data_IF_198577288796
#
_entry.id   IF_198577288796
#
_cell.length_a   1.000
_cell.length_b   1.000
_cell.length_c   1.000
_cell.angle_alpha   90.00
_cell.angle_beta   90.00
_cell.angle_gamma   90.00
#
_symmetry.space_group_name_H-M   'P 1'
#
loop_
_entity.id
_entity.type
_entity.pdbx_description
1 polymer ?
#
# COMPACT_ATOMS: atom_id res chain seq x y z
N UNK A 1 -2.78 -4.12 -7.51
CA UNK A 1 -2.85 -4.84 -8.94
C UNK A 1 -3.28 -3.87 -10.41
N UNK A 2 -4.93 -3.18 -9.80
CA UNK A 2 -5.64 -2.78 -11.03
C UNK A 2 -5.04 -1.92 -11.77
N UNK A 3 -4.30 -0.96 -11.21
CA UNK A 3 -3.42 0.26 -11.79
C UNK A 3 -2.16 0.32 -10.93
N UNK A 4 -1.04 -0.69 -11.08
CA UNK A 4 0.45 -0.58 -10.13
C UNK A 4 0.94 0.62 -10.58
N UNK A 5 1.50 1.07 -9.97
CA UNK A 5 2.32 1.90 -10.22
C UNK A 5 4.12 2.22 -9.67
N UNK A 6 3.86 0.64 -8.63
CA UNK A 6 5.09 0.71 -8.08
C UNK A 6 6.35 0.53 -8.84
N UNK A 7 6.57 -0.19 -9.60
CA UNK A 7 7.49 -0.46 -10.88
C UNK A 7 7.92 0.88 -11.47
N UNK A 8 7.42 2.11 -11.61
CA UNK A 8 7.51 3.47 -11.87
C UNK A 8 8.48 4.28 -10.98
N UNK A 9 8.08 4.34 -9.59
CA UNK A 9 8.77 4.31 -8.59
C UNK A 9 10.11 4.01 -8.01
N UNK A 10 10.05 2.62 -8.11
CA UNK A 10 11.01 1.99 -7.60
C UNK A 10 12.05 0.83 -9.10
N UNK A 11 11.55 0.93 -9.93
CA UNK A 11 11.97 0.72 -11.00
C UNK A 11 11.80 -0.77 -11.78
N UNK A 12 11.90 -0.92 -12.83
CA UNK A 12 11.33 -2.55 -13.12
C UNK A 12 11.93 -3.52 -12.68
N UNK A 13 11.25 -4.67 -12.24
CA UNK A 13 11.84 -5.73 -11.88
C UNK A 13 11.45 -6.81 -13.06
N UNK A 14 12.55 -7.68 -13.42
CA UNK A 14 12.53 -9.05 -14.29
C UNK A 14 11.58 -10.15 -13.06
N UNK A 15 11.76 -9.92 -11.37
CA UNK A 15 10.88 -10.97 -11.16
C UNK A 15 9.61 -11.46 -11.49
N UNK A 16 9.00 -12.56 -11.23
CA UNK A 16 7.34 -13.00 -11.32
C UNK A 16 7.00 -11.87 -10.16
N UNK A 17 5.85 -11.10 -10.63
CA UNK A 17 5.15 -10.29 -9.63
C UNK A 17 4.15 -10.83 -8.41
N UNK A 18 3.20 -10.27 -7.75
CA UNK A 18 2.04 -10.90 -7.04
C UNK A 18 0.95 -11.95 -7.50
N UNK A 19 0.41 -11.60 -8.49
CA UNK A 19 -0.31 -11.74 -9.63
C UNK A 19 0.26 -13.58 -9.77
N UNK A 20 1.85 -13.96 -10.37
CA UNK A 20 2.37 -15.00 -10.42
C UNK A 20 2.11 -15.87 -9.40
N UNK A 21 2.90 -15.54 -8.17
CA UNK A 21 2.80 -15.88 -7.00
C UNK A 21 1.07 -16.61 -6.47
N UNK A 22 0.73 -15.84 -6.60
CA UNK A 22 -1.16 -16.15 -5.85
C UNK A 22 -1.73 -17.19 -6.74
N UNK A 23 -1.50 -17.04 -8.15
CA UNK A 23 -1.37 -17.92 -8.96
C UNK A 23 -0.74 -19.25 -9.07
N UNK A 24 -0.05 -19.32 -8.07
CA UNK A 24 1.35 -20.62 -8.09
C UNK A 24 1.79 -20.52 -8.85
N UNK A 25 1.72 -19.74 -9.92
CA UNK A 25 3.09 -20.03 -10.72
C UNK A 25 4.36 -20.06 -10.86
N UNK A 26 4.66 -19.61 -9.64
CA UNK A 26 6.33 -19.55 -9.55
C UNK A 26 5.99 -19.43 -8.11
N UNK A 27 7.60 -19.77 -7.05
CA UNK A 27 7.65 -19.90 -6.08
C UNK A 27 8.31 -18.57 -5.34
N UNK A 28 8.07 -18.12 -3.79
CA UNK A 28 8.80 -16.99 -3.51
C UNK A 28 10.50 -17.10 -3.33
N UNK A 29 10.94 -16.58 -4.06
CA UNK A 29 12.17 -16.03 -3.65
C UNK A 29 13.09 -14.84 -3.13
N UNK A 30 13.24 -14.64 -1.99
CA UNK A 30 13.38 -13.12 -1.71
C UNK A 30 14.52 -12.62 -2.62
N UNK A 31 15.44 -13.11 -2.90
CA UNK A 31 16.73 -12.05 -3.66
C UNK A 31 16.39 -11.58 -4.95
N UNK A 32 15.14 -12.58 -5.18
CA UNK A 32 14.72 -11.37 -7.02
C UNK A 32 14.18 -10.52 -6.19
N UNK A 33 13.66 -10.20 -5.26
CA UNK A 33 12.50 -8.91 -4.98
C UNK A 33 13.61 -7.85 -4.34
N UNK A 34 15.26 -7.95 -3.88
CA UNK A 34 15.91 -7.05 -3.58
C UNK A 34 16.27 -6.02 -4.69
N UNK A 35 15.63 -4.80 -4.15
CA UNK A 35 16.45 -3.28 -4.50
C UNK A 35 17.67 -3.14 -4.06
N UNK A 36 18.66 -2.24 -5.07
CA UNK A 36 19.59 -1.34 -4.96
C UNK A 36 19.50 -0.64 -3.57
N UNK A 37 18.47 -0.46 -3.33
CA UNK A 37 17.96 0.46 -1.73
C UNK A 37 18.18 -0.61 -0.59
N UNK A 38 19.32 -0.70 0.16
CA UNK A 38 19.73 -1.59 1.51
C UNK A 38 18.31 -1.68 2.24
N UNK A 39 18.14 -2.77 2.65
CA UNK A 39 17.50 -3.21 3.30
C UNK A 39 15.24 -3.04 2.88
N UNK A 40 15.57 -2.86 1.19
CA UNK A 40 14.20 -2.59 0.89
C UNK A 40 14.25 -3.84 -0.74
N UNK A 41 12.87 -4.60 -0.15
CA UNK A 41 12.31 -5.52 -1.59
C UNK A 41 10.61 -4.97 -2.54
N UNK A 42 10.91 -5.37 -3.00
CA UNK A 42 9.81 -4.64 -4.17
C UNK A 42 9.19 -5.89 -4.53
N UNK A 43 7.84 -6.36 -4.77
CA UNK A 43 7.41 -7.60 -5.37
C UNK A 43 6.02 -6.40 -6.15
N UNK A 44 6.55 -6.65 -7.53
CA UNK A 44 5.66 -5.95 -8.52
C UNK A 44 4.05 -6.79 -8.91
N UNK A 45 2.87 -6.18 -9.14
CA UNK A 45 2.29 -6.34 -9.20
C UNK A 45 1.81 -7.58 -10.33
N UNK A 46 2.65 -8.03 -11.07
CA UNK A 46 2.74 -8.67 -11.94
C UNK A 46 1.57 -8.62 -12.90
N UNK A 47 1.17 -10.09 -13.63
CA UNK A 47 0.39 -10.45 -14.80
C UNK A 47 -0.55 -11.00 -13.56
N UNK A 48 -1.95 -10.34 -14.42
CA UNK A 48 -3.31 -10.48 -13.11
C UNK A 48 -4.09 -11.31 -14.22
N UNK A 49 -4.18 -13.04 -13.44
CA UNK A 49 -5.00 -13.94 -14.27
C UNK A 49 -6.32 -14.00 -13.90
N UNK A 50 -6.75 -13.43 -13.12
CA UNK A 50 -8.33 -13.48 -12.07
C UNK A 50 -8.67 -12.64 -11.40
N UNK A 51 -9.83 -11.76 -11.10
CA UNK A 51 -10.35 -10.61 -10.60
C UNK A 51 -8.96 -10.42 -9.55
N UNK A 52 -8.26 -9.28 -9.02
CA UNK A 52 -7.62 -9.26 -8.11
C UNK A 52 -8.21 -9.75 -6.49
N UNK A 53 -9.57 -9.34 -6.36
CA UNK A 53 -9.92 -9.76 -5.47
C UNK A 53 -10.15 -11.24 -4.99
N UNK A 54 -10.32 -12.02 -5.86
CA UNK A 54 -10.69 -13.61 -5.86
C UNK A 54 -8.87 -13.99 -5.40
N UNK A 55 -7.77 -13.64 -5.92
CA UNK A 55 -6.66 -13.89 -5.55
C UNK A 55 -6.51 -13.25 -4.26
N UNK A 56 -7.16 -12.05 -3.67
CA UNK A 56 -6.16 -11.54 -2.82
C UNK A 56 -7.02 -12.28 -1.64
N UNK A 57 -8.52 -12.86 -1.48
CA UNK A 57 -9.15 -13.30 -0.64
C UNK A 57 -9.08 -14.81 -0.93
N UNK A 58 -8.48 -15.86 -1.24
CA UNK A 58 -7.69 -17.27 -1.67
C UNK A 58 -7.27 -17.37 -0.50
N UNK A 59 -6.67 -18.55 -0.36
CA UNK A 59 -5.77 -19.12 0.64
C UNK A 59 -4.38 -19.00 0.18
N UNK A 60 -3.95 -18.82 -1.48
CA UNK A 60 -2.97 -18.80 -1.74
C UNK A 60 -2.38 -17.16 -0.90
N UNK A 61 -3.07 -16.23 -0.86
CA UNK A 61 -2.39 -15.13 -0.41
C UNK A 61 -2.41 -14.85 1.06
N UNK A 62 -2.90 -15.79 1.75
CA UNK A 62 -2.67 -16.12 3.23
C UNK A 62 -1.30 -16.41 3.28
N UNK A 63 -1.12 -17.74 2.50
CA UNK A 63 -0.23 -18.53 3.01
C UNK A 63 1.51 -17.87 2.21
N UNK A 64 1.12 -16.80 1.18
CA UNK A 64 2.57 -16.09 0.64
C UNK A 64 2.68 -14.88 2.09
N UNK A 65 2.01 -14.60 2.04
CA UNK A 65 1.63 -13.27 3.41
C UNK A 65 3.02 -14.23 4.89
N UNK A 66 2.02 -15.31 5.31
CA UNK A 66 2.85 -16.01 5.87
C UNK A 66 4.54 -16.40 5.69
N UNK A 67 4.79 -16.69 4.60
CA UNK A 67 5.83 -16.94 3.91
C UNK A 67 6.94 -15.17 3.90
N UNK A 68 6.14 -14.38 3.80
CA UNK A 68 7.05 -13.10 4.22
C UNK A 68 7.40 -12.91 5.03
N UNK A 69 6.33 -12.84 6.40
CA UNK A 69 6.66 -12.65 7.21
C UNK A 69 7.90 -13.36 7.78
N UNK A 70 8.00 -14.31 7.27
CA UNK A 70 9.43 -15.46 7.94
C UNK A 70 10.75 -14.58 7.08
N UNK A 71 10.59 -13.93 6.55
CA UNK A 71 11.75 -12.86 5.55
C UNK A 71 12.02 -11.65 5.60
N UNK A 72 10.82 -10.75 5.78
CA UNK A 72 10.62 -9.55 6.28
C UNK A 72 10.41 -8.94 7.55
N UNK A 73 10.50 -8.07 8.39
CA UNK A 73 10.43 -7.25 9.66
C UNK A 73 9.01 -6.65 9.42
N UNK A 74 8.87 -5.88 8.55
CA UNK A 74 7.77 -4.97 8.24
C UNK A 74 7.41 -5.43 6.86
N UNK A 75 6.20 -5.42 6.32
CA UNK A 75 5.38 -5.98 5.08
C UNK A 75 4.64 -4.65 5.10
N UNK A 76 4.88 -3.60 3.60
CA UNK A 76 3.82 -2.85 3.63
C UNK A 76 3.16 -3.13 1.98
N UNK A 77 1.58 -3.40 2.25
CA UNK A 77 0.94 -3.56 1.33
C UNK A 77 0.09 -2.19 0.55
N UNK A 78 0.29 -2.34 -0.74
CA UNK A 78 -0.26 -1.33 -1.50
C UNK A 78 -1.96 -1.69 -1.87
N UNK A 79 -2.47 -0.67 -1.61
CA UNK A 79 -3.83 -1.25 -2.35
C UNK A 79 -4.75 -0.19 -3.01
N UNK A 80 -5.52 -0.16 -4.37
CA UNK A 80 -6.16 0.77 -4.76
C UNK A 80 -7.53 1.81 -3.78
N UNK A 81 -7.96 2.56 -4.15
CA UNK A 81 -8.20 3.38 -3.05
C UNK A 81 -10.03 2.44 -2.59
N UNK A 82 -10.33 2.17 -0.72
CA UNK A 82 -11.32 1.81 -0.43
C UNK A 82 -12.83 1.35 -1.36
N UNK A 83 -13.04 2.69 -1.53
CA UNK A 83 -14.54 2.65 -1.29
C UNK A 83 -14.68 2.88 -3.47
N UNK A 84 -13.38 2.50 -4.40
CA UNK A 84 -13.63 1.91 -5.70
C UNK A 84 -13.84 0.71 -5.94
N UNK A 85 -12.57 -0.16 -5.26
CA UNK A 85 -12.39 -1.38 -5.20
C UNK A 85 -13.11 -2.51 -4.12
N UNK A 86 -13.38 -3.84 -3.90
CA UNK A 86 -13.07 -4.28 -3.02
C UNK A 86 -11.67 -4.89 -2.63
N UNK A 87 -10.74 -4.78 -3.66
CA UNK A 87 -9.38 -5.40 -3.28
C UNK A 87 -8.68 -4.62 -1.69
N UNK A 88 -9.00 -3.75 -1.41
CA UNK A 88 -8.26 -3.07 0.08
C UNK A 88 -8.74 -3.85 1.51
N UNK A 89 -10.50 -3.78 0.87
CA UNK A 89 -11.33 -5.00 2.23
C UNK A 89 -11.02 -5.84 2.32
N UNK A 90 -10.86 -6.49 1.44
CA UNK A 90 -10.22 -8.26 0.61
C UNK A 90 -8.38 -7.90 2.00
N UNK A 91 -8.00 -7.46 1.44
CA UNK A 91 -6.65 -7.55 1.90
C UNK A 91 -6.60 -7.24 3.10
N UNK A 92 -7.04 -6.37 4.14
CA UNK A 92 -7.22 -5.71 5.32
C UNK A 92 -7.19 -6.48 6.66
N UNK A 93 -7.96 -7.81 6.02
CA UNK A 93 -7.74 -8.88 7.81
C UNK A 93 -6.69 -9.80 7.79
N UNK A 94 -5.67 -9.65 6.58
CA UNK A 94 -5.23 -10.59 6.26
C UNK A 94 -3.06 -9.57 7.26
N UNK A 95 -3.52 -8.04 7.12
CA UNK A 95 -2.71 -7.30 7.78
C UNK A 95 -3.47 -7.00 9.53
N UNK A 96 -2.14 -6.38 10.38
CA UNK A 96 -1.69 -6.62 11.03
C UNK A 96 -2.43 -4.86 12.16
N UNK A 97 -2.21 -4.16 11.00
CA UNK A 97 -3.03 -2.82 11.10
C UNK A 97 -3.21 -2.87 9.44
N UNK A 98 -4.05 -1.04 9.28
CA UNK A 98 -4.25 -0.37 8.31
C UNK A 98 -4.40 1.08 8.25
N UNK A 99 -3.76 1.98 7.57
CA UNK A 99 -3.05 3.48 7.63
C UNK A 99 -4.38 3.72 6.35
N UNK A 100 -5.23 5.05 6.33
CA UNK A 100 -5.47 5.30 5.51
C UNK A 100 -4.90 6.62 4.88
N UNK A 101 -4.89 6.66 3.99
CA UNK A 101 -4.38 7.99 3.07
C UNK A 101 -5.49 8.77 2.47
N UNK A 102 -5.84 10.04 2.80
CA UNK A 102 -6.39 10.99 2.54
C UNK A 102 -5.90 12.27 1.81
N UNK A 103 -6.20 12.99 0.87
CA UNK A 103 -5.85 14.24 0.43
C UNK A 103 -6.62 15.37 1.21
N UNK A 104 -6.13 16.09 1.09
CA UNK A 104 -6.65 17.84 1.71
C UNK A 104 -7.14 18.43 0.46
N UNK A 105 -8.14 18.45 0.67
CA UNK A 105 -9.32 19.36 -0.21
C UNK A 105 -10.25 18.78 -1.38
N UNK A 106 -9.63 17.08 -1.17
CA UNK A 106 -10.43 16.45 -2.20
C UNK A 106 -11.06 15.21 -1.88
N UNK A 107 -10.41 14.84 -0.43
CA UNK A 107 -11.32 13.76 0.68
C UNK A 107 -12.27 14.31 1.56
N UNK A 108 -13.95 14.04 1.61
CA UNK A 108 -14.07 15.09 2.64
C UNK A 108 -14.47 14.18 3.22
N UNK A 109 -15.20 14.15 4.52
CA UNK A 109 -15.24 14.04 6.05
C UNK A 109 -16.57 12.63 5.47
N UNK A 110 -17.41 12.33 5.00
CA UNK A 110 -18.36 11.22 4.29
C UNK A 110 -17.47 10.46 4.04
N UNK A 111 -16.75 10.50 2.85
CA UNK A 111 -15.76 9.84 2.39
C UNK A 111 -15.05 8.80 3.25
N UNK A 112 -14.12 9.69 3.93
CA UNK A 112 -13.25 9.30 5.32
C UNK A 112 -13.73 8.06 6.10
N UNK A 113 -15.56 8.40 6.60
CA UNK A 113 -16.29 7.82 7.41
C UNK A 113 -16.73 6.50 7.13
N UNK A 114 -16.85 6.56 5.64
CA UNK A 114 -17.50 5.47 4.71
C UNK A 114 -15.80 4.40 4.92
N UNK A 115 -15.35 4.54 4.37
CA UNK A 115 -13.76 4.32 4.09
C UNK A 115 -13.88 3.48 5.31
N UNK A 116 -13.58 4.08 6.61
CA UNK A 116 -13.32 3.38 8.50
C UNK A 116 -14.27 2.82 8.69
N UNK A 117 -15.64 2.73 8.18
CA UNK A 117 -16.80 1.65 8.08
C UNK A 117 -16.56 0.79 7.38
N UNK A 118 -16.02 0.53 6.36
CA UNK A 118 -16.14 -0.52 5.40
C UNK A 118 -14.45 -1.64 5.93
N UNK A 119 -13.70 -0.49 6.41
CA UNK A 119 -12.43 -1.33 7.05
C UNK A 119 -13.03 -2.05 8.64
N UNK A 120 -13.47 -1.86 9.37
CA UNK A 120 -14.47 -2.25 10.51
C UNK A 120 -15.25 -2.83 10.22
N UNK A 121 -16.13 -3.00 9.46
CA UNK A 121 -16.90 -4.20 8.83
C UNK A 121 -16.18 -5.44 8.72
N UNK A 122 -14.81 -5.58 8.14
CA UNK A 122 -14.16 -6.62 8.07
C UNK A 122 -13.43 -6.59 9.11
N UNK A 123 -13.44 -6.22 10.62
CA UNK A 123 -12.40 -6.62 11.39
C UNK A 123 -11.28 -6.27 11.78
N UNK A 124 -10.88 -5.28 10.52
CA UNK A 124 -9.57 -4.93 10.49
C UNK A 124 -9.64 -3.24 11.42
N UNK A 125 -8.41 -3.33 12.03
CA UNK A 125 -8.04 -2.29 12.96
C UNK A 125 -7.37 -1.03 12.23
N UNK A 126 -8.14 -0.37 12.25
CA UNK A 126 -7.93 1.01 11.19
C UNK A 126 -6.73 2.25 12.38
N UNK A 127 -5.29 2.22 12.18
CA UNK A 127 -4.22 2.37 13.16
C UNK A 127 -4.38 4.08 13.43
N UNK A 128 -4.35 5.03 11.84
CA UNK A 128 -4.35 6.12 11.87
C UNK A 128 -4.76 6.51 10.27
N UNK A 129 -4.21 7.79 10.36
CA UNK A 129 -4.93 8.71 9.09
C UNK A 129 -3.66 9.59 8.85
N UNK A 130 -3.41 9.16 7.23
CA UNK A 130 -1.91 10.18 6.65
C UNK A 130 -2.62 11.43 5.68
N UNK A 131 -2.54 12.41 6.22
CA UNK A 131 -3.11 13.65 5.46
C UNK A 131 -1.90 13.98 4.34
N UNK A 132 -2.52 14.05 3.23
CA UNK A 132 -1.77 14.40 2.04
C UNK A 132 -2.20 15.53 1.32
N UNK A 133 -1.86 16.17 0.14
CA UNK A 133 -1.59 17.07 -0.17
C UNK A 133 -2.50 18.67 0.75
N UNK A 134 -1.82 19.06 2.02
CA UNK A 134 -2.12 19.73 2.72
C UNK A 134 -1.28 21.04 2.44
N UNK A 135 -1.80 22.18 2.21
CA UNK A 135 -1.69 23.25 1.68
C UNK A 135 -1.72 24.16 2.27
N UNK A 136 -0.12 25.02 3.32
CA UNK A 136 -0.34 25.56 4.35
C UNK A 136 -0.21 26.94 4.12
N UNK A 137 -0.75 27.60 3.30
CA UNK A 137 -0.94 28.74 2.92
C UNK A 137 -2.11 29.16 2.19
N UNK A 138 -2.90 28.15 1.80
CA UNK A 138 -4.34 28.27 2.60
C UNK A 138 -5.31 28.28 3.26
N UNK A 139 -4.79 27.83 4.11
CA UNK A 139 -5.34 27.74 5.52
C UNK A 139 -5.76 28.74 6.53
N UNK A 140 -6.73 29.69 6.10
CA UNK A 140 -6.78 30.99 6.97
C UNK A 140 -6.30 30.38 8.03
N UNK A 141 -5.05 31.11 8.78
CA UNK A 141 -4.89 32.18 10.22
C UNK A 141 -5.11 30.98 11.58
N UNK A 142 -4.30 30.12 11.89
CA UNK A 142 -3.97 29.94 13.45
C UNK A 142 -3.03 28.32 13.17
N UNK A 143 -2.89 27.27 12.70
CA UNK A 143 -2.11 26.31 12.33
C UNK A 143 -0.97 26.31 11.89
N UNK A 144 -0.18 27.28 12.81
CA UNK A 144 1.28 26.88 12.27
C UNK A 144 2.03 25.98 12.21
N UNK A 145 2.26 24.61 11.89
CA UNK A 145 2.50 23.62 11.66
C UNK A 145 4.45 24.24 11.90
N UNK A 146 5.47 23.43 12.19
CA UNK A 146 6.21 23.69 12.58
C UNK A 146 6.71 22.77 10.65
N UNK A 147 6.98 23.84 9.90
CA UNK A 147 7.79 23.29 8.59
C UNK A 147 9.59 22.75 9.52
N UNK A 148 9.43 21.70 9.80
CA UNK A 148 10.97 21.58 9.42
C UNK A 148 11.43 21.67 7.79
N UNK A 149 12.25 22.56 7.57
CA UNK A 149 12.95 23.04 6.69
C UNK A 149 13.77 21.73 6.30
N UNK A 150 13.60 21.08 4.96
CA UNK A 150 15.04 20.45 4.87
C UNK A 150 16.00 21.78 3.61
N UNK A 151 17.11 22.16 4.50
CA UNK A 151 17.68 22.87 3.72
C UNK A 151 18.41 21.90 2.84
N UNK A 152 17.76 22.23 0.86
CA UNK A 152 18.88 21.60 0.06
C UNK A 152 19.97 22.15 0.34
N UNK A 153 21.31 21.44 0.74
CA UNK A 153 22.62 21.28 0.38
C UNK A 153 22.37 21.58 -1.38
N UNK A 154 22.83 22.50 -1.79
CA UNK A 154 22.95 23.10 -3.15
C UNK A 154 24.56 22.57 -3.05
N UNK A 155 25.42 21.26 -4.33
CA UNK A 155 26.46 21.35 -4.19
C UNK A 155 26.76 22.29 -5.41
N UNK A 156 27.58 22.37 -5.39
CA UNK A 156 28.72 23.39 -6.30
C UNK A 156 29.30 22.87 -6.97
#
# INVERSE_FOLDING_TARGET
MRRPTGHTLLGPSSAPGLGDLLAGRHDFQPKAYELDLAGLSFIPAGEVSAPPSELLGGPAARSLLETLRTHYDVIFVDSPPVLAVPDAVTLAPLCDAALTVVAAGRTDRPQLAQTQGALAAVGTRVTGVILTHFNTTKSGSSYRYPSYGYTRANES
#
